data_IF_866581125335
#
_entry.id   IF_866581125335
#
_cell.length_a   1.000
_cell.length_b   1.000
_cell.length_c   1.000
_cell.angle_alpha   90.00
_cell.angle_beta   90.00
_cell.angle_gamma   90.00
#
_symmetry.space_group_name_H-M   'P 1'
#
loop_
_entity.id
_entity.type
_entity.pdbx_description
1 polymer ?
#
# COMPACT_ATOMS: atom_id res chain seq x y z
N UNK A 1 1.80 -1.87 20.42
CA UNK A 1 1.34 -0.89 19.99
C UNK A 1 0.61 -1.38 18.95
N UNK A 2 -0.18 -1.09 18.24
CA UNK A 2 -0.71 -1.41 16.65
C UNK A 2 -0.40 -0.60 15.72
N UNK A 3 -0.11 -0.83 14.34
CA UNK A 3 0.21 -0.06 13.86
C UNK A 3 -0.89 0.95 13.07
N UNK A 4 -0.73 2.13 12.27
CA UNK A 4 -1.87 2.37 11.52
C UNK A 4 -1.63 1.85 10.22
N UNK A 5 -3.19 1.63 9.76
CA UNK A 5 -2.98 1.56 8.32
C UNK A 5 -3.79 2.33 7.41
N UNK A 6 -3.39 2.81 6.11
CA UNK A 6 -4.55 4.09 5.72
C UNK A 6 -4.77 3.00 3.99
N UNK A 7 -5.57 3.26 3.53
CA UNK A 7 -5.86 4.02 1.72
C UNK A 7 -4.65 4.94 1.42
N UNK A 8 -4.32 5.09 0.60
CA UNK A 8 -3.38 5.64 -0.52
C UNK A 8 -4.77 6.81 -0.95
N UNK A 9 -4.45 7.67 -1.30
CA UNK A 9 -5.96 8.94 -1.25
C UNK A 9 -6.71 8.00 -3.19
N UNK A 10 -5.59 7.92 -3.90
CA UNK A 10 -5.46 7.42 -5.09
C UNK A 10 -6.35 5.86 -5.10
N UNK A 11 -6.30 5.07 -3.96
CA UNK A 11 -6.49 3.64 -3.75
C UNK A 11 -8.44 3.75 -3.34
N UNK A 12 -8.68 4.26 -2.45
CA UNK A 12 -9.89 4.75 -2.03
C UNK A 12 -10.86 4.15 -2.83
N UNK A 13 -10.70 5.02 -3.73
CA UNK A 13 -12.18 5.16 -4.59
C UNK A 13 -11.79 3.46 -5.68
N UNK A 14 -10.85 2.96 -5.81
CA UNK A 14 -11.05 1.78 -6.64
C UNK A 14 -10.93 0.46 -5.65
N UNK A 15 -10.64 1.01 -4.18
CA UNK A 15 -10.75 -0.04 -3.42
C UNK A 15 -13.13 -0.17 -3.09
N UNK A 16 -13.56 1.03 -3.27
CA UNK A 16 -15.08 0.52 -3.04
C UNK A 16 -15.50 0.63 -3.87
N UNK A 17 -15.08 -0.41 -5.38
CA UNK A 17 -15.78 -0.81 -6.30
C UNK A 17 -15.25 -2.19 -6.01
N UNK A 18 -14.50 -2.47 -5.75
CA UNK A 18 -13.91 -3.68 -5.80
C UNK A 18 -14.72 -4.97 -5.02
N UNK A 19 -15.17 -6.28 -5.43
CA UNK A 19 -15.99 -7.32 -5.12
C UNK A 19 -15.63 -7.02 -3.64
N UNK A 20 -16.99 -7.34 -3.01
CA UNK A 20 -17.28 -7.57 -1.49
C UNK A 20 -15.88 -8.76 -0.88
N UNK A 21 -16.29 -10.02 -1.70
CA UNK A 21 -15.30 -10.71 -1.17
C UNK A 21 -13.75 -10.11 -0.89
N UNK A 22 -13.75 -9.70 -1.55
CA UNK A 22 -12.52 -9.08 -2.11
C UNK A 22 -11.76 -8.03 -1.25
N UNK A 23 -12.75 -6.87 -1.21
CA UNK A 23 -13.31 -5.76 -0.14
C UNK A 23 -12.86 -6.65 1.65
N UNK A 24 -13.17 -7.45 1.85
CA UNK A 24 -13.40 -8.62 3.12
C UNK A 24 -11.93 -9.04 3.56
N UNK A 25 -11.21 -9.94 2.57
CA UNK A 25 -9.99 -10.03 2.45
C UNK A 25 -9.06 -9.30 2.41
N UNK A 26 -9.41 -8.13 2.15
CA UNK A 26 -8.09 -7.19 1.82
C UNK A 26 -7.94 -6.38 3.31
N UNK A 27 -9.60 -6.16 3.99
CA UNK A 27 -9.58 -5.85 5.04
C UNK A 27 -8.83 -6.42 6.61
N UNK A 28 -9.21 -7.64 6.46
CA UNK A 28 -8.47 -9.11 7.45
C UNK A 28 -7.40 -9.02 6.75
N UNK A 29 -6.23 -8.47 5.96
CA UNK A 29 -4.88 -8.82 5.57
C UNK A 29 -4.25 -7.50 6.14
N UNK A 30 -5.28 -6.22 6.17
CA UNK A 30 -5.11 -4.94 7.10
C UNK A 30 -4.88 -4.62 8.26
N UNK A 31 -5.91 -5.75 8.99
CA UNK A 31 -5.82 -6.06 10.19
C UNK A 31 -4.38 -6.98 11.00
N UNK A 32 -4.13 -7.63 10.18
CA UNK A 32 -2.44 -8.07 10.41
C UNK A 32 -1.89 -7.36 10.31
N UNK A 33 -1.58 -6.47 9.38
CA UNK A 33 -0.60 -5.16 9.11
C UNK A 33 -0.66 -4.14 10.06
N UNK A 34 -1.94 -3.86 10.87
CA UNK A 34 -1.59 -3.20 11.97
C UNK A 34 -1.16 -3.71 13.18
N UNK A 35 -1.33 -5.18 13.51
CA UNK A 35 -1.02 -6.12 14.69
C UNK A 35 0.55 -6.04 14.34
N UNK A 36 1.29 -6.64 13.53
CA UNK A 36 2.28 -7.19 12.88
C UNK A 36 3.47 -5.77 12.53
N UNK A 37 2.70 -4.83 11.68
CA UNK A 37 3.48 -4.09 11.13
C UNK A 37 4.88 -4.27 10.25
N UNK A 38 5.52 -4.30 10.28
CA UNK A 38 6.53 -4.29 9.41
C UNK A 38 7.49 -5.61 9.27
N UNK A 39 7.15 -6.42 10.40
CA UNK A 39 7.06 -7.97 10.57
C UNK A 39 6.73 -8.86 9.77
N UNK A 40 5.30 -8.41 9.47
CA UNK A 40 4.48 -8.87 8.70
C UNK A 40 5.16 -9.45 7.65
N UNK A 41 5.38 -11.01 7.32
CA UNK A 41 5.65 -11.77 6.29
C UNK A 41 4.98 -12.67 5.35
N UNK A 42 5.64 -13.74 4.92
CA UNK A 42 4.91 -14.91 4.18
C UNK A 42 4.07 -15.79 5.28
N UNK A 43 3.16 -16.19 5.20
CA UNK A 43 2.44 -15.81 3.61
C UNK A 43 1.59 -14.86 3.19
N UNK A 44 1.43 -13.97 3.61
CA UNK A 44 0.58 -12.74 3.85
C UNK A 44 1.03 -12.09 3.31
N UNK A 45 2.43 -11.12 3.18
CA UNK A 45 3.51 -10.45 2.84
C UNK A 45 4.63 -10.91 2.44
N UNK A 46 5.06 -10.08 1.79
CA UNK A 46 6.54 -10.38 0.84
C UNK A 46 6.67 -8.92 0.17
N UNK A 47 8.12 -8.60 0.49
CA UNK A 47 8.65 -7.45 -0.52
C UNK A 47 8.71 -7.58 -1.69
N UNK A 48 8.18 -6.24 -3.09
CA UNK A 48 8.36 -6.52 -4.02
C UNK A 48 9.80 -5.41 -4.65
N UNK A 49 9.98 -6.58 -5.29
CA UNK A 49 11.08 -6.17 -6.19
C UNK A 49 10.88 -5.55 -7.36
N UNK A 50 11.90 -4.92 -7.71
CA UNK A 50 11.51 -4.06 -9.22
C UNK A 50 11.46 -2.46 -8.79
N UNK A 51 10.89 -2.30 -7.59
CA UNK A 51 10.42 -0.80 -6.94
C UNK A 51 11.94 0.11 -7.14
N UNK A 52 11.46 1.21 -7.65
CA UNK A 52 12.03 2.57 -7.08
C UNK A 52 12.49 2.70 -5.33
N UNK A 53 11.00 2.53 -4.83
CA UNK A 53 11.24 2.27 -3.75
C UNK A 53 11.69 0.77 -2.77
N UNK A 54 12.57 0.83 -1.80
CA UNK A 54 13.55 -0.37 -1.47
C UNK A 54 12.45 -1.12 -0.60
N UNK A 55 11.17 -0.23 0.25
CA UNK A 55 10.54 -0.72 0.92
C UNK A 55 8.80 -0.77 0.47
N UNK A 56 8.84 -1.20 -0.80
CA UNK A 56 8.10 -1.61 -1.78
C UNK A 56 7.42 -2.83 -0.92
N UNK A 57 5.95 -3.50 -0.62
CA UNK A 57 5.39 -4.16 0.03
C UNK A 57 4.59 -4.94 -0.96
N UNK A 58 4.19 -6.04 -0.25
CA UNK A 58 2.78 -6.52 -1.23
C UNK A 58 1.64 -7.99 -0.23
N UNK A 59 0.63 -7.43 0.04
CA UNK A 59 0.13 -8.46 0.50
C UNK A 59 -0.49 -9.23 -0.54
N UNK A 60 -0.60 -10.59 -0.02
CA UNK A 60 -1.63 -11.62 -0.77
C UNK A 60 -2.35 -12.37 -0.23
N UNK A 61 -3.30 -12.41 -1.12
CA UNK A 61 -4.43 -13.09 -0.71
C UNK A 61 -5.11 -13.91 -1.81
N UNK A 62 -6.59 -14.65 -1.70
CA UNK A 62 -7.26 -15.06 -2.76
C UNK A 62 -8.28 -14.60 -2.44
N UNK A 63 -9.48 -14.32 -3.33
CA UNK A 63 -10.72 -13.87 -3.10
C UNK A 63 -11.49 -14.20 -4.81
N UNK A 64 -12.53 -14.60 -4.42
CA UNK A 64 -13.26 -14.43 -5.99
C UNK A 64 -12.52 -15.02 -6.89
N UNK A 65 -12.58 -15.61 -6.74
CA UNK A 65 -11.30 -17.04 -7.93
C UNK A 65 -9.98 -16.43 -8.63
N UNK A 66 -9.98 -15.06 -7.37
CA UNK A 66 -8.70 -14.04 -8.15
C UNK A 66 -7.44 -13.94 -7.04
N UNK A 67 -6.75 -14.24 -7.83
CA UNK A 67 -4.98 -14.24 -6.90
C UNK A 67 -4.06 -12.92 -7.04
N UNK A 68 -4.74 -11.72 -5.63
CA UNK A 68 -4.74 -10.75 -5.25
C UNK A 68 -3.43 -10.81 -4.35
N UNK A 69 -3.15 -9.04 -5.11
CA UNK A 69 -2.11 -8.73 -4.72
C UNK A 69 -2.16 -7.05 -4.55
N UNK A 70 -1.64 -6.45 -3.09
CA UNK A 70 -2.12 -5.16 -2.91
C UNK A 70 -0.46 -4.81 -2.32
N UNK A 71 -0.27 -3.73 -3.24
CA UNK A 71 1.28 -2.88 -2.84
C UNK A 71 0.99 -1.99 -1.75
N UNK A 72 2.16 -1.84 -1.07
CA UNK A 72 2.12 -0.84 0.37
C UNK A 72 3.48 -0.59 0.65
N UNK A 73 3.16 0.52 1.29
CA UNK A 73 4.73 0.78 2.12
C UNK A 73 4.31 1.24 3.35
N UNK A 74 4.75 0.92 4.24
CA UNK A 74 5.08 1.83 5.90
C UNK A 74 6.13 3.34 5.38
N UNK A 75 5.27 4.35 5.57
CA UNK A 75 5.51 5.88 5.65
C UNK A 75 6.38 6.44 6.92
N UNK A 76 7.04 7.72 6.46
CA UNK A 76 7.96 8.12 7.38
C UNK A 76 7.12 8.15 8.75
N UNK A 77 6.06 8.31 8.95
CA UNK A 77 5.33 8.46 10.35
C UNK A 77 4.64 7.29 10.47
N UNK A 78 5.45 5.87 9.67
CA UNK A 78 5.13 4.92 10.61
C UNK A 78 3.87 4.11 10.38
N UNK A 79 2.87 4.78 9.25
CA UNK A 79 2.03 4.46 8.64
C UNK A 79 1.45 3.65 7.87
N UNK A 80 1.29 2.24 7.45
CA UNK A 80 1.13 1.65 6.31
C UNK A 80 0.28 1.77 5.18
N UNK A 81 0.85 2.35 4.45
CA UNK A 81 -0.49 2.92 3.22
C UNK A 81 -0.48 2.03 1.88
N UNK A 82 -2.00 1.73 1.85
CA UNK A 82 -2.21 0.65 0.70
C UNK A 82 -2.46 1.53 -0.56
N UNK A 83 -1.44 1.12 -1.14
CA UNK A 83 -1.33 1.78 -2.76
C UNK A 83 -2.19 1.56 -3.99
N UNK A 84 -2.69 0.16 -3.90
CA UNK A 84 -3.10 -0.33 -5.48
C UNK A 84 -3.19 -1.65 -5.21
N UNK A 85 -4.30 -2.33 -5.66
CA UNK A 85 -4.65 -3.45 -5.90
C UNK A 85 -4.51 -4.01 -7.03
N UNK A 86 -4.71 -5.60 -7.50
CA UNK A 86 -4.35 -6.17 -8.72
C UNK A 86 -4.76 -7.59 -7.93
N UNK A 87 -5.40 -7.98 -9.31
CA UNK A 87 -5.84 -10.03 -9.90
C UNK A 87 -4.97 -10.07 -10.91
N UNK A 88 -3.50 -11.08 -10.20
CA UNK A 88 -2.44 -11.42 -11.25
C UNK A 88 -3.19 -12.71 -11.46
N UNK A 89 -4.43 -13.28 -11.69
CA UNK A 89 -5.10 -14.82 -12.02
C UNK A 89 -4.91 -14.18 -13.46
N UNK A 90 -4.62 -14.94 -14.90
CA UNK A 90 -4.95 -14.41 -15.87
C UNK A 90 -4.20 -14.21 -16.73
N UNK A 91 -3.35 -13.58 -16.23
CA UNK A 91 -2.39 -12.95 -16.72
C UNK A 91 -0.30 -13.31 -16.55
N UNK A 92 0.30 -12.81 -17.75
CA UNK A 92 1.93 -12.87 -17.27
C UNK A 92 2.34 -12.21 -15.65
N UNK A 93 2.62 -12.89 -15.34
CA UNK A 93 3.51 -12.30 -13.74
C UNK A 93 3.86 -11.16 -14.01
N UNK A 94 5.07 -11.62 -14.64
CA UNK A 94 5.60 -10.45 -15.33
C UNK A 94 5.32 -8.96 -15.73
N UNK A 95 4.05 -8.97 -16.23
CA UNK A 95 3.63 -7.49 -16.97
C UNK A 95 2.37 -7.33 -15.62
N UNK A 96 2.13 -8.17 -15.31
CA UNK A 96 1.30 -7.74 -13.78
C UNK A 96 2.04 -7.20 -12.83
N UNK A 97 3.28 -7.35 -12.41
CA UNK A 97 4.09 -7.27 -11.62
C UNK A 97 4.56 -5.60 -12.02
N UNK A 98 4.79 -5.64 -13.39
CA UNK A 98 5.54 -4.04 -13.71
C UNK A 98 4.76 -2.90 -13.75
N UNK A 99 3.11 -3.40 -13.91
CA UNK A 99 2.10 -2.61 -14.09
C UNK A 99 1.63 -2.06 -12.89
N UNK A 100 1.75 -3.23 -11.71
CA UNK A 100 1.34 -2.80 -10.17
C UNK A 100 2.55 -1.81 -9.31
N UNK A 101 3.80 -2.34 -10.21
CA UNK A 101 4.72 -1.30 -9.14
C UNK A 101 4.64 -0.04 -9.91
N UNK A 102 4.53 -0.31 -11.56
CA UNK A 102 4.67 1.26 -11.41
C UNK A 102 3.56 2.50 -10.93
N UNK A 103 2.42 1.87 -10.66
CA UNK A 103 1.25 2.44 -10.22
C UNK A 103 1.51 3.02 -8.58
N UNK A 104 2.07 1.56 -8.20
CA UNK A 104 2.57 1.51 -6.71
C UNK A 104 3.87 2.77 -6.29
N UNK A 105 4.23 2.96 -6.82
CA UNK A 105 5.87 4.01 -7.34
C UNK A 105 5.16 5.20 -7.20
N UNK A 106 4.46 5.63 -8.52
CA UNK A 106 4.08 6.80 -8.84
C UNK A 106 2.72 7.26 -7.47
N UNK A 107 1.89 6.65 -6.93
CA UNK A 107 0.80 6.76 -5.97
C UNK A 107 1.84 7.00 -4.77
N UNK A 108 3.09 6.39 -4.06
CA UNK A 108 3.94 6.46 -2.90
C UNK A 108 4.52 7.52 -2.94
N UNK A 109 5.08 8.00 -4.25
CA UNK A 109 5.95 9.60 -4.89
C UNK A 109 5.10 10.53 -4.04
N UNK A 110 3.43 10.70 -4.87
CA UNK A 110 2.68 11.43 -4.29
C UNK A 110 2.28 11.59 -2.92
N UNK A 111 2.39 10.11 -2.14
CA UNK A 111 1.88 10.49 -1.06
C UNK A 111 3.07 11.05 -0.09
N UNK A 112 4.26 10.71 -0.72
CA UNK A 112 5.44 11.41 0.05
C UNK A 112 5.59 12.81 -0.04
N UNK A 113 5.38 13.31 -1.32
CA UNK A 113 4.68 15.01 -1.42
C UNK A 113 4.41 15.88 -0.66
N UNK A 114 3.02 14.76 -0.74
CA UNK A 114 2.00 15.54 0.63
C UNK A 114 2.34 16.01 1.55
N UNK A 115 3.01 14.48 2.13
CA UNK A 115 3.57 14.57 3.43
C UNK A 115 4.43 15.63 3.86
N UNK A 116 5.59 15.68 3.05
CA UNK A 116 6.34 16.80 3.06
C UNK A 116 5.84 18.24 2.71
N UNK A 117 4.70 18.34 2.13
CA UNK A 117 4.12 19.50 2.26
C UNK A 117 3.34 19.87 3.41
N UNK A 118 2.63 18.94 4.17
CA UNK A 118 1.89 18.87 5.08
C UNK A 118 3.24 19.42 6.54
N UNK A 119 4.45 18.36 6.15
CA UNK A 119 5.63 18.82 7.06
C UNK A 119 6.16 20.46 6.81
N UNK A 120 6.30 20.30 5.93
CA UNK A 120 7.28 22.16 5.85
C UNK A 120 5.51 23.30 6.30
N UNK A 121 4.50 22.91 6.51
CA UNK A 121 3.23 23.59 6.89
C UNK A 121 3.59 23.66 8.76
N UNK A 122 3.47 22.31 8.77
CA UNK A 122 3.49 22.26 10.45
C UNK A 122 4.81 22.36 10.90
N UNK A 123 5.69 21.78 10.66
CA UNK A 123 6.79 21.99 11.18
C UNK A 123 7.75 23.67 11.35
N UNK A 124 7.75 24.32 10.02
CA UNK A 124 7.97 25.77 9.87
C UNK A 124 8.27 25.98 10.84
N UNK A 125 9.33 26.58 11.57
CA UNK A 125 9.40 27.49 13.04
C UNK A 125 8.75 28.74 12.33
N UNK A 126 7.64 29.10 13.54
CA UNK A 126 6.92 30.84 13.42
C UNK A 126 7.96 31.60 12.84
N UNK A 127 7.63 32.33 12.17
CA UNK A 127 8.60 33.40 11.38
C UNK A 127 8.62 34.73 12.18
N UNK A 128 9.45 34.71 12.86
CA UNK A 128 9.53 36.20 13.82
C UNK A 128 9.78 37.29 12.85
N UNK A 129 9.07 38.47 13.57
CA UNK A 129 9.30 39.59 12.81
C UNK A 129 9.93 40.65 13.87
#
# INVERSE_FOLDING_TARGET
MPWTVEFAQEFEPEFDVLNEAVQDELLARAKLLEQFGPSLGRPWADTLKGSQHANLKELRFDAANGVWRVAFAFDPRRRGILLVAGDKSGSSERRFYRTLIEKADARLDSHLERLKGEESKLGRPRRKK
#
